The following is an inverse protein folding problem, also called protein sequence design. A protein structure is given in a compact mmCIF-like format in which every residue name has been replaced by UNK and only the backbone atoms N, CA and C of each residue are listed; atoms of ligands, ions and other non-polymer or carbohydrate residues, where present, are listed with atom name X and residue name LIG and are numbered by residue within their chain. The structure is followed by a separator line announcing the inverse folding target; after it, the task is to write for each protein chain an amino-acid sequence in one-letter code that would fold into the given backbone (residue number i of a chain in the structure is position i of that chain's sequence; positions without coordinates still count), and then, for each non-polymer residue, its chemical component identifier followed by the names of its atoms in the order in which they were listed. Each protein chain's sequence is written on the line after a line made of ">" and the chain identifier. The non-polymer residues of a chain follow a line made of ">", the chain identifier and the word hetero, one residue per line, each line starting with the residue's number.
data_IF_267298337054
#
_entry.id   IF_267298337054
#
_cell.length_a   1.000
_cell.length_b   1.000
_cell.length_c   1.000
_cell.angle_alpha   90.00
_cell.angle_beta   90.00
_cell.angle_gamma   90.00
#
_symmetry.space_group_name_H-M   'P 1'
#
loop_
_entity.id
_entity.type
_entity.pdbx_description
1 polymer ?
#
# COMPACT_ATOMS: atom_id res chain seq x y z
N UNK A 1 13.13 9.16 -25.04
CA UNK A 1 13.27 7.82 -23.94
C UNK A 1 11.85 7.74 -23.13
N UNK A 2 12.08 6.30 -22.28
CA UNK A 2 10.73 6.00 -22.02
C UNK A 2 9.72 6.80 -21.51
N UNK A 3 10.03 7.67 -20.74
CA UNK A 3 8.88 8.85 -20.45
C UNK A 3 7.95 9.81 -21.24
N UNK A 4 8.60 10.04 -22.49
CA UNK A 4 8.17 10.61 -23.80
C UNK A 4 7.38 10.11 -24.37
N UNK A 5 7.41 8.67 -24.34
CA UNK A 5 6.25 8.07 -24.83
C UNK A 5 5.14 7.52 -24.15
N UNK A 6 5.30 7.09 -22.80
CA UNK A 6 4.30 7.24 -21.63
C UNK A 6 3.05 8.31 -21.43
N UNK A 7 3.84 9.67 -21.66
CA UNK A 7 3.33 10.64 -22.09
C UNK A 7 2.40 10.91 -22.59
N UNK A 8 3.25 10.69 -23.98
CA UNK A 8 2.19 11.12 -25.39
C UNK A 8 0.91 10.13 -25.41
N UNK A 9 1.09 8.73 -25.07
CA UNK A 9 0.28 8.02 -24.87
C UNK A 9 -1.23 8.08 -23.58
N UNK A 10 -1.13 8.49 -22.34
CA UNK A 10 -1.49 8.59 -21.25
C UNK A 10 -2.31 10.04 -21.49
N UNK A 11 -2.21 11.29 -21.93
CA UNK A 11 -2.18 12.48 -22.04
C UNK A 11 -4.22 12.61 -22.16
N UNK A 12 -4.55 11.99 -22.61
CA UNK A 12 -6.00 12.01 -22.52
C UNK A 12 -6.90 11.04 -21.75
N UNK A 13 -6.48 11.76 -20.25
CA UNK A 13 -8.02 11.21 -20.06
C UNK A 13 -8.01 11.76 -18.22
N UNK A 14 -7.17 12.80 -18.09
CA UNK A 14 -7.41 13.58 -16.32
C UNK A 14 -8.34 14.86 -16.85
N UNK A 15 -10.09 14.51 -16.44
CA UNK A 15 -10.25 15.51 -16.45
C UNK A 15 -10.86 15.56 -14.67
N UNK A 16 -10.42 15.56 -13.96
CA UNK A 16 -10.32 15.30 -12.50
C UNK A 16 -9.39 16.87 -11.56
N UNK A 17 -10.17 17.60 -11.50
CA UNK A 17 -9.29 18.89 -10.89
C UNK A 17 -8.37 18.74 -9.82
N UNK A 18 -7.45 19.19 -10.07
CA UNK A 18 -5.62 18.08 -9.25
C UNK A 18 -5.71 19.46 -8.08
N UNK A 19 -6.01 18.60 -6.53
CA UNK A 19 -6.15 19.49 -5.13
C UNK A 19 -4.45 19.72 -5.11
N UNK A 20 -4.88 21.28 -5.30
CA UNK A 20 -3.27 21.62 -4.98
C UNK A 20 -2.85 22.62 -4.03
N UNK A 21 -3.54 21.96 -2.81
CA UNK A 21 -3.64 22.55 -1.56
C UNK A 21 -3.33 20.98 -0.51
N UNK A 22 -2.42 20.57 -0.02
CA UNK A 22 -2.16 19.53 1.10
C UNK A 22 -1.36 20.28 2.25
N UNK A 23 -2.17 19.87 3.27
CA UNK A 23 -1.93 20.21 4.97
C UNK A 23 -0.56 18.93 5.26
N UNK A 24 1.11 18.77 5.17
CA UNK A 24 2.04 18.18 5.51
C UNK A 24 1.44 17.64 6.87
N UNK A 25 1.22 16.19 7.06
CA UNK A 25 1.41 15.52 8.48
C UNK A 25 1.78 14.52 8.08
N UNK A 26 2.91 13.99 8.53
CA UNK A 26 3.98 13.24 9.07
C UNK A 26 3.10 12.69 10.62
N UNK A 27 2.86 11.49 10.46
CA UNK A 27 2.28 11.02 11.80
C UNK A 27 3.08 9.83 11.92
N UNK A 28 3.97 9.84 13.49
CA UNK A 28 4.67 9.16 13.55
C UNK A 28 3.37 8.52 15.10
N UNK A 29 3.67 6.96 15.06
CA UNK A 29 3.41 6.13 16.13
C UNK A 29 3.79 5.42 17.03
N UNK A 30 4.15 5.99 18.28
CA UNK A 30 4.58 5.08 19.34
C UNK A 30 3.06 4.58 20.09
N UNK A 31 3.40 3.11 19.51
CA UNK A 31 2.30 1.89 20.33
C UNK A 31 2.90 1.40 21.59
N UNK A 32 2.12 1.77 23.17
CA UNK A 32 2.53 0.59 24.18
C UNK A 32 1.84 -0.42 24.06
N UNK A 33 2.06 -1.79 23.37
CA UNK A 33 1.27 -2.75 23.47
C UNK A 33 1.47 -3.20 24.76
N UNK A 34 -0.06 -3.16 25.78
CA UNK A 34 -0.24 -3.83 26.57
C UNK A 34 -0.63 -5.07 26.06
N UNK A 35 0.43 -6.45 26.89
CA UNK A 35 0.62 -7.86 26.17
C UNK A 35 -1.04 -8.18 27.00
N UNK A 36 -1.89 -7.77 27.59
CA UNK A 36 -3.43 -8.58 28.53
C UNK A 36 -4.62 -8.14 28.46
N UNK A 37 -4.96 -8.77 27.60
CA UNK A 37 -6.66 -9.25 27.82
C UNK A 37 -6.73 -9.03 25.89
N UNK A 38 -7.10 -9.75 25.18
CA UNK A 38 -8.15 -9.25 24.15
C UNK A 38 -9.86 -9.15 24.66
N UNK A 39 -10.37 -8.28 24.45
CA UNK A 39 -11.52 -7.47 24.77
C UNK A 39 -11.47 -6.49 23.68
N UNK A 40 -12.50 -6.54 22.07
CA UNK A 40 -13.39 -5.84 21.36
C UNK A 40 -14.49 -5.06 22.06
N UNK A 41 -14.27 -3.58 22.02
CA UNK A 41 -15.07 -2.87 22.80
C UNK A 41 -16.38 -3.00 22.18
N UNK A 42 -17.70 -3.00 22.50
CA UNK A 42 -18.55 -2.95 21.72
C UNK A 42 -18.76 -1.54 21.28
N UNK A 43 -20.02 -1.29 20.43
CA UNK A 43 -20.68 -0.14 19.97
C UNK A 43 -21.28 0.85 21.08
N UNK A 44 -20.86 2.01 21.00
CA UNK A 44 -21.56 3.32 21.41
C UNK A 44 -22.21 3.82 20.63
N UNK A 45 -23.63 3.98 21.02
CA UNK A 45 -24.22 5.35 20.12
C UNK A 45 -23.98 6.14 21.10
N UNK A 46 -24.19 7.70 20.30
CA UNK A 46 -24.54 9.08 20.77
C UNK A 46 -25.28 9.68 19.69
N UNK A 47 -26.29 10.23 20.26
CA UNK A 47 -26.91 11.18 19.98
C UNK A 47 -26.67 12.59 19.44
N UNK A 48 -27.27 13.05 18.71
CA UNK A 48 -27.56 14.33 17.85
C UNK A 48 -27.40 15.81 18.87
N UNK A 49 -26.43 16.56 18.49
CA UNK A 49 -25.89 17.96 18.93
C UNK A 49 -24.75 18.42 18.24
N UNK A 50 -25.36 19.37 17.83
CA UNK A 50 -23.75 19.89 17.31
C UNK A 50 -23.02 21.21 17.88
N UNK A 51 -21.69 21.24 17.39
CA UNK A 51 -21.46 22.56 17.17
C UNK A 51 -19.52 21.93 16.76
N UNK A 52 -19.04 22.42 15.60
CA UNK A 52 -17.73 22.18 14.97
C UNK A 52 -16.61 21.72 15.80
N UNK A 53 -16.58 20.59 15.29
CA UNK A 53 -15.22 19.84 15.69
C UNK A 53 -14.69 19.04 14.47
N UNK A 54 -13.74 19.64 13.89
CA UNK A 54 -13.19 18.94 12.47
C UNK A 54 -12.65 17.71 13.07
N UNK A 55 -13.76 16.79 12.60
CA UNK A 55 -13.75 15.42 13.09
C UNK A 55 -12.18 15.01 12.36
N UNK A 56 -11.09 15.08 13.63
CA UNK A 56 -10.15 13.80 12.93
C UNK A 56 -10.27 12.39 13.05
N UNK A 57 -10.48 12.20 12.11
CA UNK A 57 -11.33 10.55 11.82
C UNK A 57 -9.65 10.16 12.29
N UNK A 58 -9.98 9.55 13.39
CA UNK A 58 -8.45 8.55 13.62
C UNK A 58 -8.63 7.33 12.83
N UNK A 59 -7.40 7.30 12.17
CA UNK A 59 -7.43 5.93 11.47
C UNK A 59 -7.58 4.50 12.12
N UNK A 60 -8.30 3.88 11.55
CA UNK A 60 -8.37 2.45 11.69
C UNK A 60 -7.14 1.87 11.48
N UNK A 61 -6.28 1.52 12.61
CA UNK A 61 -5.12 0.78 13.22
C UNK A 61 -5.36 -0.48 12.23
N UNK A 62 -4.88 -0.78 11.77
CA UNK A 62 -4.06 -2.24 11.16
C UNK A 62 -2.46 -1.98 11.27
N UNK A 63 -2.58 -2.30 12.81
CA UNK A 63 -0.71 -2.78 13.26
C UNK A 63 -0.31 -3.92 12.44
N UNK A 64 0.49 -3.52 11.22
CA UNK A 64 1.79 -4.26 10.81
C UNK A 64 1.40 -4.31 9.51
N UNK A 65 0.79 -3.37 8.57
CA UNK A 65 0.63 -3.50 6.75
C UNK A 65 1.96 -2.35 6.70
N UNK A 66 3.31 -2.63 6.63
CA UNK A 66 4.04 -1.79 6.50
C UNK A 66 5.81 -2.75 5.90
N UNK A 67 6.81 -1.41 5.29
CA UNK A 67 8.26 -2.21 5.09
C UNK A 67 8.99 -1.43 5.61
N UNK A 68 10.25 -2.23 5.41
CA UNK A 68 11.65 -1.75 5.95
C UNK A 68 11.84 -0.50 5.31
N UNK A 69 12.94 0.23 6.36
CA UNK A 69 13.97 1.08 5.08
C UNK A 69 15.20 0.37 4.35
N UNK A 70 14.87 1.55 2.95
CA UNK A 70 15.81 1.30 1.75
C UNK A 70 14.76 0.19 0.67
N UNK A 71 13.25 -0.46 1.65
CA UNK A 71 12.65 -0.70 0.48
C UNK A 71 12.25 0.59 -0.62
N UNK A 72 12.37 0.65 -1.74
CA UNK A 72 12.15 0.75 -3.32
C UNK A 72 10.51 1.19 -3.56
N UNK A 73 10.00 2.47 -3.57
CA UNK A 73 9.08 2.83 -4.07
C UNK A 73 9.15 3.56 -5.67
N UNK A 74 8.45 3.06 -6.33
CA UNK A 74 7.80 3.53 -7.58
C UNK A 74 7.43 5.25 -7.20
N UNK A 75 8.56 6.17 -7.91
CA UNK A 75 7.90 7.67 -7.98
C UNK A 75 7.92 8.29 -9.21
N UNK A 76 7.41 9.35 -9.96
CA UNK A 76 7.00 10.49 -10.55
C UNK A 76 8.75 10.42 -10.97
N UNK A 77 9.69 10.94 -9.87
CA UNK A 77 10.73 11.08 -10.20
C UNK A 77 12.45 9.94 -10.24
N UNK A 78 11.61 8.55 -10.38
CA UNK A 78 12.36 7.50 -9.98
C UNK A 78 11.80 6.44 -8.66
N UNK A 79 13.22 5.13 -8.93
CA UNK A 79 12.59 4.75 -7.66
C UNK A 79 13.52 5.09 -6.33
N UNK A 80 12.47 5.65 -5.34
CA UNK A 80 13.21 6.48 -3.94
C UNK A 80 13.06 5.25 -2.52
N UNK A 81 14.02 5.43 -2.12
CA UNK A 81 13.34 4.15 -0.87
C UNK A 81 12.65 4.66 0.34
N UNK A 82 11.57 4.49 0.84
CA UNK A 82 10.01 4.52 0.96
C UNK A 82 10.43 5.65 2.67
N UNK A 83 11.47 5.54 3.37
CA UNK A 83 11.77 6.41 4.30
C UNK A 83 12.17 8.04 3.52
N UNK A 84 12.05 7.49 2.61
CA UNK A 84 12.65 9.57 1.91
C UNK A 84 11.54 10.11 1.69
N UNK A 85 10.48 8.93 0.66
CA UNK A 85 8.94 9.77 0.20
C UNK A 85 8.64 10.46 1.30
N UNK A 86 7.83 11.53 0.48
CA UNK A 86 7.81 12.87 1.50
C UNK A 86 6.03 12.65 1.29
N UNK A 87 5.11 13.48 1.83
CA UNK A 87 4.03 14.08 1.65
C UNK A 87 3.78 14.82 0.59
N UNK A 88 2.84 14.92 -0.66
CA UNK A 88 3.16 15.55 -1.93
C UNK A 88 3.92 14.97 -2.97
N UNK A 89 4.67 13.87 -2.79
CA UNK A 89 5.10 13.29 -4.10
C UNK A 89 4.26 12.50 -4.10
N UNK A 90 4.18 11.71 -5.91
CA UNK A 90 3.48 11.21 -6.65
C UNK A 90 4.06 9.47 -6.79
N UNK A 91 3.62 8.84 -6.59
CA UNK A 91 3.85 7.58 -6.72
C UNK A 91 2.85 6.69 -7.87
N UNK A 92 3.52 5.54 -8.40
CA UNK A 92 3.22 4.49 -9.14
C UNK A 92 2.50 4.36 -8.53
N UNK A 93 1.14 3.85 -9.33
CA UNK A 93 -0.23 3.36 -8.42
C UNK A 93 -0.94 2.67 -9.66
N UNK A 94 -1.65 1.70 -9.35
CA UNK A 94 -2.87 0.71 -9.93
C UNK A 94 -3.99 0.50 -9.25
N UNK A 95 -5.58 1.58 -10.04
CA UNK A 95 -6.38 1.17 -9.64
C UNK A 95 -7.28 -0.85 -9.92
N UNK A 96 -7.08 -1.24 -8.89
CA UNK A 96 -8.02 -2.73 -9.16
C UNK A 96 -8.82 -2.91 -9.56
N UNK A 97 -10.07 -2.14 -9.91
CA UNK A 97 -10.86 -2.36 -10.57
C UNK A 97 -11.20 -2.24 -12.21
N UNK A 98 -10.14 -0.93 -12.66
CA UNK A 98 -10.33 -0.44 -13.71
C UNK A 98 -8.59 -0.99 -14.41
N UNK A 99 -7.77 -1.30 -13.90
CA UNK A 99 -7.00 -1.70 -13.87
C UNK A 99 -5.61 -0.26 -14.93
N UNK A 100 -6.05 0.83 -14.30
CA UNK A 100 -5.81 2.33 -14.91
C UNK A 100 -4.40 2.17 -14.01
N UNK A 101 -2.97 2.55 -14.69
CA UNK A 101 -1.85 3.22 -14.40
C UNK A 101 -1.70 4.20 -13.79
N UNK A 102 -1.56 4.91 -13.37
CA UNK A 102 -1.38 6.49 -12.91
C UNK A 102 -0.48 7.12 -11.58
N UNK A 103 0.08 8.22 -11.43
CA UNK A 103 0.88 8.28 -10.68
C UNK A 103 -0.25 9.26 -9.87
N UNK A 104 0.11 8.70 -8.27
CA UNK A 104 -1.34 9.27 -7.62
C UNK A 104 -0.17 9.91 -6.37
N UNK A 105 -0.70 11.08 -5.45
CA UNK A 105 -0.26 11.65 -4.46
C UNK A 105 0.06 11.13 -3.09
N UNK A 106 1.35 10.74 -2.18
CA UNK A 106 1.27 10.53 -1.03
C UNK A 106 0.53 11.07 -0.25
N UNK A 107 -0.67 11.23 0.73
CA UNK A 107 -1.24 11.82 1.78
C UNK A 107 -0.73 12.03 2.89
N UNK A 108 -0.07 10.68 3.07
CA UNK A 108 0.63 10.51 4.36
C UNK A 108 1.30 9.95 4.46
N UNK A 109 2.40 10.21 5.28
CA UNK A 109 4.00 9.15 5.92
C UNK A 109 3.49 8.54 7.10
N UNK A 110 4.11 7.14 7.14
CA UNK A 110 3.61 6.34 8.57
C UNK A 110 5.12 5.91 9.34
N UNK A 111 5.80 5.94 10.31
CA UNK A 111 6.62 5.37 10.68
C UNK A 111 6.34 4.79 11.86
N UNK A 112 6.45 3.65 12.21
CA UNK A 112 6.32 3.00 13.73
C UNK A 112 7.64 1.99 14.13
N UNK A 113 7.61 1.81 15.25
CA UNK A 113 8.34 0.63 15.60
C UNK A 113 8.07 -0.97 15.28
N UNK A 114 8.98 -1.53 15.27
CA UNK A 114 8.65 -2.75 14.47
C UNK A 114 8.17 -3.70 15.81
N UNK A 115 7.10 -3.77 16.44
CA UNK A 115 6.36 -4.53 17.10
C UNK A 115 5.55 -5.61 16.26
N UNK A 116 5.40 -6.64 16.36
CA UNK A 116 4.92 -7.54 16.06
C UNK A 116 3.46 -6.96 14.56
N UNK A 117 3.78 -7.45 13.39
CA UNK A 117 3.62 -8.67 13.32
C UNK A 117 5.56 -9.04 12.86
N UNK A 118 5.62 -10.16 12.33
CA UNK A 118 6.64 -10.51 11.41
C UNK A 118 7.28 -10.11 10.58
N UNK A 119 8.38 -10.38 10.39
CA UNK A 119 9.28 -9.45 8.92
C UNK A 119 9.33 -10.76 7.49
N UNK A 120 8.90 -10.68 6.56
CA UNK A 120 9.19 -11.55 5.78
C UNK A 120 9.98 -11.32 4.54
N UNK A 121 10.79 -11.76 3.74
CA UNK A 121 11.52 -11.53 2.73
C UNK A 121 10.97 -12.27 1.50
N UNK A 122 9.88 -11.97 0.22
CA UNK A 122 9.59 -12.36 -0.81
C UNK A 122 10.79 -11.88 -1.68
N UNK A 123 11.01 -13.30 -2.93
CA UNK A 123 11.69 -13.23 -3.82
C UNK A 123 11.32 -13.35 -5.13
N UNK A 124 11.32 -12.54 -5.87
CA UNK A 124 10.03 -12.41 -6.94
C UNK A 124 10.67 -11.69 -8.42
N UNK A 125 10.92 -12.22 -9.20
CA UNK A 125 11.62 -11.78 -10.67
C UNK A 125 13.28 -11.35 -9.99
N UNK A 126 13.83 -12.49 -8.94
CA UNK A 126 15.04 -11.92 -8.60
C UNK A 126 15.20 -10.72 -7.91
N UNK A 127 14.24 -10.07 -7.32
CA UNK A 127 13.89 -9.16 -6.60
C UNK A 127 13.64 -9.71 -4.93
N UNK A 128 14.30 -8.81 -3.88
CA UNK A 128 13.89 -9.34 -2.65
C UNK A 128 13.55 -7.91 -2.30
N UNK A 129 11.59 -8.29 -2.00
CA UNK A 129 11.17 -7.28 -0.75
C UNK A 129 11.32 -7.45 0.11
N UNK A 130 11.57 -6.76 0.89
CA UNK A 130 10.90 -6.85 2.72
C UNK A 130 10.44 -5.90 3.14
N UNK A 131 9.12 -7.30 4.16
CA UNK A 131 7.80 -6.72 4.43
C UNK A 131 7.00 -7.46 5.91
N UNK A 132 6.60 -6.29 5.81
CA UNK A 132 5.86 -7.36 7.17
C UNK A 132 4.42 -8.83 7.09
N UNK A 133 4.91 -9.58 7.41
CA UNK A 133 3.33 -10.24 7.15
C UNK A 133 2.26 -10.45 7.03
N UNK A 134 1.75 -9.27 7.61
CA UNK A 134 0.38 -8.83 7.60
C UNK A 134 0.35 -7.93 6.18
N UNK A 135 1.64 -6.63 5.49
CA UNK A 135 1.19 -6.27 4.43
C UNK A 135 0.36 -7.41 3.54
N UNK A 136 0.02 -6.38 2.66
CA UNK A 136 -1.08 -7.07 1.43
C UNK A 136 -0.77 -6.67 0.38
N UNK A 137 -0.33 -7.63 -0.42
CA UNK A 137 -0.23 -8.03 -2.04
C UNK A 137 -1.02 -8.41 -2.91
N UNK A 138 -0.74 -7.99 -4.18
CA UNK A 138 -2.05 -8.32 -5.11
C UNK A 138 -1.58 -10.26 -5.61
N UNK A 139 -2.24 -11.04 -5.38
CA UNK A 139 -2.04 -12.52 -5.86
C UNK A 139 -3.07 -12.62 -7.04
N UNK A 140 -2.76 -12.79 -8.20
CA UNK A 140 -3.51 -13.18 -9.54
C UNK A 140 -4.28 -14.25 -9.50
N UNK A 141 -5.32 -13.94 -9.64
CA UNK A 141 -6.24 -15.17 -9.37
C UNK A 141 -7.50 -14.61 -7.92
N UNK A 142 -6.58 -14.38 -7.26
CA UNK A 142 -7.18 -14.20 -5.75
C UNK A 142 -7.45 -12.72 -5.04
N UNK A 143 -6.76 -11.60 -5.38
CA UNK A 143 -6.96 -10.36 -5.43
C UNK A 143 -6.33 -10.36 -4.21
N UNK A 144 -6.22 -9.50 -3.02
CA UNK A 144 -5.34 -8.92 -1.87
C UNK A 144 -5.38 -9.86 -1.00
N UNK A 145 -4.47 -10.27 -0.77
CA UNK A 145 -4.05 -11.20 0.72
C UNK A 145 -3.09 -10.62 1.20
N UNK A 146 -2.64 -11.63 2.68
CA UNK A 146 -1.76 -11.11 3.40
C UNK A 146 -0.31 -11.88 2.78
N UNK A 147 0.89 -11.29 3.13
CA UNK A 147 1.96 -11.42 2.48
C UNK A 147 2.78 -12.95 2.82
N UNK A 148 2.45 -13.15 4.15
CA UNK A 148 2.07 -14.69 4.85
C UNK A 148 1.89 -15.50 4.11
N UNK A 149 0.93 -14.92 3.53
CA UNK A 149 0.19 -16.35 2.52
C UNK A 149 0.65 -16.38 1.04
N UNK A 150 1.23 -15.29 0.52
CA UNK A 150 1.67 -15.53 -0.61
C UNK A 150 3.22 -16.60 -0.70
N UNK A 151 2.63 -17.69 -0.81
CA UNK A 151 3.79 -19.04 -1.31
C UNK A 151 4.49 -18.90 -2.34
N UNK A 152 6.09 -19.79 -2.33
CA UNK A 152 6.22 -20.16 -3.53
C UNK A 152 5.11 -20.68 -4.83
N UNK A 153 5.36 -20.19 -6.09
CA UNK A 153 4.84 -20.63 -6.93
C UNK A 153 3.84 -19.95 -7.22
N UNK A 154 3.08 -18.79 -6.48
CA UNK A 154 2.10 -17.78 -6.30
C UNK A 154 2.49 -17.10 -7.48
N UNK A 155 1.60 -16.59 -8.19
CA UNK A 155 1.53 -15.33 -9.08
C UNK A 155 1.25 -14.19 -8.51
N UNK A 156 2.32 -12.85 -8.32
CA UNK A 156 2.11 -11.64 -7.53
C UNK A 156 2.32 -10.71 -8.73
N UNK A 157 1.00 -9.74 -8.79
CA UNK A 157 1.02 -8.62 -9.61
C UNK A 157 2.10 -7.82 -9.81
N UNK A 158 2.71 -7.40 -10.81
CA UNK A 158 3.94 -6.58 -10.91
C UNK A 158 3.37 -4.95 -11.85
N UNK A 159 4.18 -4.02 -11.99
CA UNK A 159 3.85 -3.10 -13.03
C UNK A 159 3.75 -3.63 -14.42
N UNK A 160 4.18 -4.82 -15.24
CA UNK A 160 4.37 -5.25 -16.15
C UNK A 160 4.03 -6.48 -16.05
N UNK A 161 2.18 -7.14 -15.71
CA UNK A 161 2.12 -8.25 -15.58
C UNK A 161 2.16 -8.98 -13.89
N UNK A 162 2.60 -10.31 -14.14
CA UNK A 162 2.91 -11.14 -13.28
C UNK A 162 3.75 -11.60 -13.46
N UNK A 163 4.45 -12.29 -11.61
CA UNK A 163 5.54 -13.23 -11.81
C UNK A 163 5.62 -13.86 -10.66
N UNK A 164 6.18 -15.44 -10.52
CA UNK A 164 5.95 -16.02 -9.29
C UNK A 164 6.96 -15.80 -8.28
N UNK A 165 6.39 -16.20 -7.37
CA UNK A 165 7.42 -16.18 -5.92
C UNK A 165 7.84 -17.23 -5.54
N UNK A 166 9.28 -17.07 -6.40
CA UNK A 166 10.42 -17.88 -6.00
C UNK A 166 10.68 -18.31 -4.84
N UNK A 167 10.68 -17.26 -3.59
CA UNK A 167 11.07 -17.67 -2.53
C UNK A 167 10.14 -17.09 -1.44
N UNK A 168 10.01 -17.63 0.02
CA UNK A 168 9.50 -16.34 0.86
C UNK A 168 10.59 -17.16 2.33
N UNK A 169 11.21 -16.66 3.30
CA UNK A 169 11.51 -16.58 4.35
C UNK A 169 11.42 -15.23 4.99
N UNK A 170 11.10 -15.80 6.44
CA UNK A 170 10.79 -15.66 7.58
C UNK A 170 12.09 -14.40 8.40
N UNK A 171 11.94 -13.02 8.51
CA UNK A 171 13.43 -12.37 8.93
C UNK A 171 13.07 -12.11 10.27
N UNK A 172 14.43 -11.61 11.29
CA UNK A 172 13.81 -11.03 12.39
C UNK A 172 13.37 -9.74 12.05
N UNK A 173 12.45 -9.04 13.22
CA UNK A 173 11.74 -7.41 13.08
C UNK A 173 13.12 -6.54 12.86
N UNK A 174 13.00 -5.27 12.17
CA UNK A 174 13.87 -4.46 12.08
C UNK A 174 13.66 -3.29 12.85
N UNK A 175 14.42 -2.48 13.58
CA UNK A 175 13.58 -1.39 14.89
C UNK A 175 12.48 -0.67 14.20
N UNK A 176 12.60 -0.36 12.72
CA UNK A 176 11.93 0.57 12.70
C UNK A 176 10.91 0.39 11.13
N UNK A 177 9.76 0.63 10.68
CA UNK A 177 9.22 0.48 9.52
C UNK A 177 8.31 1.42 9.24
N UNK A 178 7.61 1.52 7.89
CA UNK A 178 7.43 2.44 6.82
C UNK A 178 6.18 2.14 6.03
N UNK A 179 5.16 2.98 5.97
CA UNK A 179 4.02 2.71 4.67
C UNK A 179 3.84 4.41 4.30
N UNK A 180 3.14 4.14 3.37
CA UNK A 180 1.93 5.85 2.92
C UNK A 180 0.77 5.49 2.92
N UNK A 181 0.23 6.38 2.88
CA UNK A 181 -1.09 6.92 2.29
C UNK A 181 -1.33 7.13 1.21
N UNK A 182 -1.72 6.44 -0.10
CA UNK A 182 -1.62 7.13 -1.68
C UNK A 182 -3.58 7.42 -1.91
N UNK A 183 -3.37 8.44 -2.27
CA UNK A 183 -4.85 9.27 -2.82
C UNK A 183 -5.33 8.13 -4.17
N UNK A 184 -6.43 8.44 -3.97
CA UNK A 184 -7.61 7.58 -4.29
C UNK A 184 -7.59 5.75 -4.96
N UNK A 185 -6.24 5.94 -5.43
CA UNK A 185 -6.16 3.88 -5.55
C UNK A 185 -5.65 3.83 -4.48
N UNK A 186 -4.90 4.18 -3.20
CA UNK A 186 -4.87 3.37 -2.13
C UNK A 186 -3.84 1.72 -2.35
N UNK A 187 -3.21 2.03 -3.71
CA UNK A 187 -1.62 1.42 -3.63
C UNK A 187 -1.28 1.81 -4.63
N UNK A 188 0.23 1.37 -4.77
CA UNK A 188 1.40 1.18 -5.27
C UNK A 188 2.12 0.42 -5.40
N UNK A 189 3.66 0.75 -6.29
CA UNK A 189 4.73 -0.33 -6.42
C UNK A 189 6.04 -0.13 -5.49
N UNK A 190 6.11 -1.18 -5.15
CA UNK A 190 7.43 -1.45 -4.40
C UNK A 190 8.93 -2.30 -4.94
N UNK A 191 9.81 -2.28 -4.31
CA UNK A 191 11.13 -3.41 -4.89
C UNK A 191 11.25 -2.80 -6.82
N UNK A 192 12.49 -3.82 -6.92
CA UNK A 192 12.52 -3.49 -8.19
C UNK A 192 12.36 -3.87 -9.43
N UNK A 193 11.35 -5.20 -9.00
CA UNK A 193 10.34 -5.73 -9.60
C UNK A 193 9.10 -5.17 -10.28
N UNK A 194 9.13 -4.06 -9.16
CA UNK A 194 7.82 -3.08 -8.81
C UNK A 194 6.15 -3.71 -8.71
N UNK A 195 6.74 -4.15 -7.42
CA UNK A 195 5.00 -5.32 -6.47
C UNK A 195 4.05 -4.86 -6.33
N UNK A 196 2.71 -5.08 -6.84
CA UNK A 196 1.70 -4.16 -6.47
C UNK A 196 1.13 -4.27 -5.04
N UNK A 197 1.56 -3.32 -3.74
CA UNK A 197 1.21 -3.62 -2.57
C UNK A 197 -0.22 -2.28 -2.27
N UNK A 198 -0.67 -2.49 -1.36
CA UNK A 198 -1.96 -1.75 -0.67
C UNK A 198 -1.37 -1.11 0.15
N UNK A 199 -1.41 0.01 0.79
CA UNK A 199 -1.03 1.08 1.85
C UNK A 199 -2.20 0.60 3.25
N UNK A 200 -2.08 1.46 4.16
CA UNK A 200 -2.39 1.05 5.60
C UNK A 200 -4.16 1.24 5.21
N UNK A 201 -4.82 1.57 4.45
CA UNK A 201 -6.41 2.41 4.42
C UNK A 201 -7.11 0.90 4.32
N UNK A 202 -8.24 1.20 4.73
CA UNK A 202 -9.18 -0.06 4.70
C UNK A 202 -9.61 0.01 3.35
N UNK A 203 -9.34 -1.38 2.96
CA UNK A 203 -10.08 -2.03 1.49
C UNK A 203 -10.90 -2.16 1.20
N UNK A 204 -11.16 -1.60 0.29
CA UNK A 204 -12.87 -1.94 -0.30
C UNK A 204 -12.33 -3.69 -1.10
N UNK A 205 -13.44 -4.53 -1.15
CA UNK A 205 -13.83 -5.11 -1.82
C UNK A 205 -14.07 -5.06 -3.06
N UNK A 206 -12.75 -5.83 -4.07
CA UNK A 206 -13.38 -5.78 -5.60
C UNK A 206 -13.40 -6.99 -6.09
N UNK A 207 -14.14 -7.63 -7.21
CA UNK A 207 -14.45 -8.49 -8.20
C UNK A 207 -13.17 -9.15 -9.19
N UNK A 208 -12.03 -7.75 -8.80
CA UNK A 208 -10.86 -8.28 -10.22
C UNK A 208 -10.10 -9.62 -9.88
N UNK A 209 -10.03 -10.51 -10.73
CA UNK A 209 -8.88 -11.26 -11.01
C UNK A 209 -7.67 -10.78 -10.69
N UNK A 210 -7.66 -9.81 -12.01
CA UNK A 210 -6.29 -9.33 -12.20
C UNK A 210 -6.54 -7.77 -12.14
N UNK A 211 -5.63 -6.44 -11.88
CA UNK A 211 -6.09 -5.41 -11.67
C UNK A 211 -6.75 -4.96 -13.45
N UNK A 212 -7.76 -4.67 -13.27
CA UNK A 212 -8.90 -4.21 -14.51
C UNK A 212 -9.80 -5.44 -15.32
N UNK A 213 -9.59 -6.71 -14.73
CA UNK A 213 -10.32 -7.89 -14.84
C UNK A 213 -11.18 -8.16 -14.15
N UNK A 214 -12.34 -7.35 -14.54
CA UNK A 214 -13.41 -8.00 -13.38
C UNK A 214 -14.09 -9.19 -14.40
N UNK A 215 -14.22 -10.49 -13.99
CA UNK A 215 -14.76 -11.53 -14.40
C UNK A 215 -16.24 -11.22 -14.85
N UNK A 216 -16.68 -11.58 -15.89
CA UNK A 216 -18.39 -11.41 -16.49
C UNK A 216 -18.98 -12.17 -15.60
N UNK A 217 -20.18 -12.03 -15.10
CA UNK A 217 -21.03 -12.93 -14.24
C UNK A 217 -21.78 -13.89 -15.42
N UNK A 218 -21.79 -15.51 -15.03
CA UNK A 218 -22.13 -16.54 -16.09
C UNK A 218 -23.91 -16.19 -16.08
#
# INVERSE_FOLDING_TARGET
>A
AWWEWWKHQNAMAVTKPVLTSYERSVTSYFDNYDVERGAVPSRAHSSVGGRGRSRVIAPYRRPGSCFVPGTLVWTEGGRQAIESVQVGDRVLSQDPDTGELAYRVVRLTTQAPSAAPGLIRLTVDGDQVNLTESHVVWIAGRGWEVARDAFPGMSLQRYAGTSVVEQRETLPNPPLVHNLVVDDFHTFFVGQCGLLVHDITPRQPTRAVLPGLIPTPE
#
